data_IF_181803029621
#
_entry.id   IF_181803029621
#
_cell.length_a   1.000
_cell.length_b   1.000
_cell.length_c   1.000
_cell.angle_alpha   90.00
_cell.angle_beta   90.00
_cell.angle_gamma   90.00
#
_symmetry.space_group_name_H-M   'P 1'
#
loop_
_entity.id
_entity.type
_entity.pdbx_description
1 polymer ?
#
# COMPACT_ATOMS: atom_id res chain seq x y z
N UNK A 1 5.78 -1.38 -8.07
CA UNK A 1 4.46 -1.73 -9.11
C UNK A 1 3.97 -2.85 -8.75
N UNK A 2 2.41 -3.13 -9.25
CA UNK A 2 1.96 -4.26 -9.08
C UNK A 2 0.91 -4.42 -10.09
N UNK A 3 0.93 -4.71 -11.44
CA UNK A 3 0.05 -4.33 -12.62
C UNK A 3 0.24 -2.81 -13.24
N UNK A 4 1.18 -2.50 -12.87
CA UNK A 4 1.75 -0.78 -13.04
C UNK A 4 0.98 0.53 -12.08
N UNK A 5 0.74 -0.55 -11.42
CA UNK A 5 0.13 0.50 -9.99
C UNK A 5 1.29 0.56 -8.87
N UNK A 6 2.04 1.81 -8.46
CA UNK A 6 2.57 1.95 -7.50
C UNK A 6 2.24 1.54 -6.22
N UNK A 7 3.17 1.15 -5.20
CA UNK A 7 2.99 0.18 -3.89
C UNK A 7 4.07 0.71 -3.03
N UNK A 8 3.27 1.69 -1.79
CA UNK A 8 4.23 2.53 -0.86
C UNK A 8 3.72 1.86 0.30
N UNK A 9 4.91 1.75 0.98
CA UNK A 9 5.51 1.37 2.50
C UNK A 9 4.80 2.44 3.74
N UNK A 10 4.02 2.40 3.97
CA UNK A 10 3.37 3.22 5.21
C UNK A 10 3.36 2.70 6.65
N UNK A 11 3.11 3.78 7.71
CA UNK A 11 3.36 3.02 9.05
C UNK A 11 1.91 2.72 8.97
N UNK A 12 1.34 2.10 10.37
CA UNK A 12 0.05 1.22 10.97
C UNK A 12 -0.81 2.18 11.00
N UNK A 13 -1.87 2.70 10.72
CA UNK A 13 -2.74 3.48 11.57
C UNK A 13 -2.63 4.99 10.30
N UNK A 14 -1.86 4.75 9.25
CA UNK A 14 -1.66 6.11 8.44
C UNK A 14 -2.99 6.17 7.52
N UNK A 15 -3.46 7.52 7.81
CA UNK A 15 -5.09 7.61 7.26
C UNK A 15 -4.80 8.52 6.28
N UNK A 16 -5.49 8.11 5.10
CA UNK A 16 -5.42 8.15 3.64
C UNK A 16 -7.20 8.77 3.19
N UNK A 17 -6.97 9.63 3.26
CA UNK A 17 -8.54 10.42 2.07
C UNK A 17 -9.09 10.08 1.04
N UNK A 18 -10.14 9.36 1.15
CA UNK A 18 -10.41 8.96 0.02
C UNK A 18 -11.97 9.54 -0.25
N UNK A 19 -11.84 10.29 -1.29
CA UNK A 19 -13.34 11.26 -2.26
C UNK A 19 -14.19 11.82 -0.61
N UNK A 20 -13.55 12.27 0.14
CA UNK A 20 -13.74 12.61 1.49
C UNK A 20 -14.23 11.90 2.72
N UNK A 21 -13.81 10.84 2.39
CA UNK A 21 -13.90 9.79 3.70
C UNK A 21 -12.17 9.24 4.12
N UNK A 22 -12.50 8.86 5.36
CA UNK A 22 -10.63 8.73 5.82
C UNK A 22 -10.65 7.07 5.91
N UNK A 23 -9.85 6.16 5.40
CA UNK A 23 -9.66 4.67 5.49
C UNK A 23 -8.25 4.87 6.48
N UNK A 24 -7.99 4.60 6.94
CA UNK A 24 -6.91 3.82 8.40
C UNK A 24 -6.50 2.88 7.44
N UNK A 25 -4.88 2.58 6.74
CA UNK A 25 -4.59 1.73 6.58
C UNK A 25 -4.09 0.83 8.07
N UNK A 26 -4.72 -0.77 7.60
CA UNK A 26 -3.90 -1.54 9.55
C UNK A 26 -3.14 -2.35 8.47
N UNK A 27 -2.73 -3.36 9.89
CA UNK A 27 -1.89 -4.25 9.41
C UNK A 27 -1.66 -5.27 8.36
N UNK A 28 -3.29 -5.36 8.39
CA UNK A 28 -3.56 -6.69 7.72
C UNK A 28 -4.64 -6.19 6.42
N UNK A 29 -4.31 -4.55 6.34
CA UNK A 29 -5.10 -4.18 4.85
C UNK A 29 -4.67 -3.22 4.22
N UNK A 30 -4.63 -2.98 3.03
CA UNK A 30 -3.95 -1.76 2.10
C UNK A 30 -4.91 -0.88 1.87
N UNK A 31 -4.34 0.67 1.14
CA UNK A 31 -5.62 0.78 0.89
C UNK A 31 -4.75 1.04 -0.74
N UNK A 32 -5.64 1.58 -1.49
CA UNK A 32 -5.74 1.68 -2.67
C UNK A 32 -6.57 3.05 -3.46
N UNK A 33 -5.10 4.00 -3.52
CA UNK A 33 -6.07 5.31 -3.60
C UNK A 33 -4.92 6.16 -4.91
N UNK A 34 -5.68 7.19 -5.94
CA UNK A 34 -5.61 7.49 -7.11
C UNK A 34 -4.08 6.42 -7.93
N UNK A 35 -4.58 5.39 -8.25
CA UNK A 35 -3.97 3.92 -8.23
C UNK A 35 -2.68 4.03 -7.69
N UNK A 36 -2.55 4.38 -6.58
CA UNK A 36 -1.25 4.07 -5.19
C UNK A 36 -1.86 2.98 -4.40
N UNK A 37 -1.20 1.92 -4.27
CA UNK A 37 -1.50 1.14 -3.33
C UNK A 37 -0.34 1.85 -1.84
N UNK A 38 -1.08 1.70 -0.56
CA UNK A 38 -0.24 2.33 0.42
C UNK A 38 -0.75 0.95 1.22
N UNK A 39 0.93 0.32 2.02
CA UNK A 39 0.76 -0.98 2.72
C UNK A 39 1.63 -0.88 3.67
N UNK A 40 0.96 -1.52 4.73
CA UNK A 40 2.03 -1.86 6.15
C UNK A 40 3.49 -2.66 5.69
N UNK A 41 4.37 -2.19 6.34
CA UNK A 41 6.03 -2.94 6.61
C UNK A 41 5.26 -4.46 6.50
N UNK A 42 4.62 -5.07 7.17
CA UNK A 42 3.78 -6.35 7.43
C UNK A 42 4.00 -6.98 5.64
N UNK A 43 3.02 -6.44 5.20
CA UNK A 43 2.13 -6.51 3.92
C UNK A 43 3.15 -6.48 2.73
N UNK A 44 4.34 -5.41 3.08
CA UNK A 44 5.01 -4.98 2.22
C UNK A 44 6.36 -5.92 2.04
N UNK A 45 6.84 -6.56 2.94
CA UNK A 45 7.45 -7.91 2.95
C UNK A 45 7.24 -8.73 2.34
N UNK A 46 5.51 -9.01 2.58
CA UNK A 46 5.26 -10.73 2.23
C UNK A 46 4.71 -10.31 0.28
N UNK A 47 4.69 -8.57 -0.02
CA UNK A 47 4.46 -8.34 -1.44
C UNK A 47 6.11 -8.56 -2.55
N UNK A 48 7.12 -8.00 -1.56
CA UNK A 48 8.14 -8.23 -2.16
C UNK A 48 8.82 -8.87 -2.81
N UNK A 49 8.00 -10.57 -2.26
CA UNK A 49 8.76 -11.32 -3.14
C UNK A 49 7.66 -12.42 -3.56
N UNK A 50 6.50 -11.12 -4.26
CA UNK A 50 5.28 -11.61 -5.29
C UNK A 50 5.34 -11.84 -6.51
N UNK A 51 5.73 -12.82 -6.99
CA UNK A 51 5.86 -12.86 -8.69
C UNK A 51 5.47 -12.11 -9.50
N UNK A 52 4.29 -10.95 -8.89
CA UNK A 52 3.34 -10.08 -9.89
C UNK A 52 4.20 -8.52 -9.71
N UNK A 53 4.89 -8.31 -8.10
CA UNK A 53 5.06 -7.37 -7.88
C UNK A 53 6.37 -7.05 -8.39
N UNK A 54 6.75 -5.72 -9.64
CA UNK A 54 7.79 -5.65 -10.47
C UNK A 54 8.72 -4.62 -9.62
N UNK A 55 8.36 -3.83 -8.41
CA UNK A 55 9.05 -3.00 -7.45
C UNK A 55 7.73 -2.50 -6.33
N UNK A 56 8.68 -1.97 -4.98
CA UNK A 56 7.77 -1.49 -4.23
C UNK A 56 8.63 -0.11 -4.07
N UNK A 57 8.14 1.00 -3.09
CA UNK A 57 8.63 2.30 -2.63
C UNK A 57 8.73 2.03 -1.30
N UNK A 58 9.45 2.51 -0.59
CA UNK A 58 9.34 2.97 0.79
C UNK A 58 9.58 4.96 0.90
N UNK A 59 8.94 5.54 1.51
CA UNK A 59 8.19 6.41 1.91
C UNK A 59 8.88 7.03 3.23
#
# INVERSE_FOLDING_TARGET
>A
MFNGVPIIEVEPGTVIELDGAELTVTDEQYVCKNGTFYVTPNTFAALWNHPGVKSVQKE
#
